data_IF_271021497753
#
_entry.id   IF_271021497753
#
_cell.length_a   1.000
_cell.length_b   1.000
_cell.length_c   1.000
_cell.angle_alpha   90.00
_cell.angle_beta   90.00
_cell.angle_gamma   90.00
#
_symmetry.space_group_name_H-M   'P 1'
#
loop_
_entity.id
_entity.type
_entity.pdbx_description
1 polymer ?
#
# COMPACT_ATOMS: atom_id res chain seq x y z
N UNK A 1 14.18 -26.48 -15.47
CA UNK A 1 13.50 -25.90 -13.86
C UNK A 1 12.63 -24.89 -14.26
N UNK A 2 11.31 -25.16 -13.78
CA UNK A 2 10.29 -24.10 -14.12
C UNK A 2 10.42 -23.19 -13.41
N UNK A 3 10.80 -21.98 -13.30
CA UNK A 3 11.04 -20.39 -12.78
C UNK A 3 9.95 -20.52 -11.93
N UNK A 4 9.98 -20.17 -10.92
CA UNK A 4 8.68 -20.39 -9.99
C UNK A 4 9.91 -18.96 -8.62
N UNK A 5 9.02 -17.82 -8.91
CA UNK A 5 9.13 -16.76 -7.83
C UNK A 5 8.00 -16.61 -6.45
N UNK A 6 7.97 -16.76 -5.38
CA UNK A 6 7.12 -16.45 -4.52
C UNK A 6 7.44 -14.81 -4.28
N UNK A 7 6.27 -13.86 -4.11
CA UNK A 7 6.24 -12.96 -3.44
C UNK A 7 5.35 -13.02 -2.73
N UNK A 8 5.90 -11.48 -1.40
CA UNK A 8 5.03 -11.60 -0.01
C UNK A 8 4.70 -10.41 0.27
N UNK A 9 3.59 -9.81 0.32
CA UNK A 9 2.89 -8.21 0.94
C UNK A 9 2.91 -8.57 2.32
N UNK A 10 3.93 -8.10 3.38
CA UNK A 10 4.14 -7.75 4.82
C UNK A 10 2.67 -7.19 4.97
N UNK A 11 1.51 -6.79 5.85
CA UNK A 11 0.99 -5.80 5.87
C UNK A 11 0.67 -6.08 7.83
N UNK A 12 0.36 -4.94 7.94
CA UNK A 12 -0.05 -4.93 9.46
C UNK A 12 -1.26 -5.82 10.20
N UNK A 13 -1.83 -6.21 9.08
CA UNK A 13 -2.93 -6.86 9.36
C UNK A 13 -2.93 -8.41 9.03
N UNK A 14 -2.33 -8.71 7.43
CA UNK A 14 -2.44 -10.37 6.68
C UNK A 14 -1.42 -10.14 6.44
N UNK A 15 -0.44 -11.08 6.30
CA UNK A 15 0.89 -11.59 5.12
C UNK A 15 0.25 -12.19 3.93
N UNK A 16 0.38 -11.89 2.95
CA UNK A 16 0.26 -12.20 1.62
C UNK A 16 0.87 -12.35 0.97
N UNK A 17 1.05 -13.80 0.29
CA UNK A 17 1.93 -14.69 -0.38
C UNK A 17 1.48 -15.07 -1.57
N UNK A 18 2.51 -15.15 -2.96
CA UNK A 18 2.17 -15.43 -4.10
C UNK A 18 3.62 -16.16 -4.84
N UNK A 19 3.28 -17.36 -5.63
CA UNK A 19 3.98 -17.87 -6.55
C UNK A 19 3.65 -17.88 -8.12
N UNK A 20 4.51 -17.25 -8.57
CA UNK A 20 4.09 -16.64 -9.90
C UNK A 20 5.16 -17.55 -10.76
N UNK A 21 4.55 -18.01 -12.34
CA UNK A 21 5.36 -18.17 -13.15
C UNK A 21 6.23 -17.21 -13.50
N UNK A 22 6.76 -17.59 -14.85
CA UNK A 22 8.10 -16.77 -16.12
C UNK A 22 6.92 -15.65 -16.72
N UNK A 23 5.82 -15.79 -16.94
CA UNK A 23 4.86 -15.17 -17.41
C UNK A 23 4.22 -14.26 -16.39
N UNK A 24 4.56 -13.94 -14.91
CA UNK A 24 4.24 -13.29 -13.54
C UNK A 24 2.48 -14.11 -13.41
N UNK A 25 2.19 -15.14 -13.76
CA UNK A 25 0.83 -15.23 -13.69
C UNK A 25 1.20 -16.55 -12.05
N UNK A 26 -0.16 -15.72 -11.27
CA UNK A 26 -0.34 -16.92 -9.99
C UNK A 26 -0.80 -18.01 -10.32
N UNK A 27 0.29 -18.67 -9.68
CA UNK A 27 0.16 -20.74 -9.50
C UNK A 27 -0.33 -20.80 -7.98
N UNK A 28 0.18 -20.07 -6.95
CA UNK A 28 -0.19 -20.23 -5.95
C UNK A 28 -0.47 -19.33 -5.23
N UNK A 29 -1.20 -19.87 -3.89
CA UNK A 29 -1.18 -18.20 -3.17
C UNK A 29 -1.83 -18.57 -1.73
N UNK A 30 -1.06 -17.66 -0.59
CA UNK A 30 -1.58 -18.08 0.78
C UNK A 30 -1.86 -16.53 1.50
N UNK A 31 -3.01 -16.68 2.63
CA UNK A 31 -2.99 -15.90 3.14
C UNK A 31 -3.40 -15.91 4.54
N UNK A 32 -2.44 -15.40 5.48
CA UNK A 32 -1.94 -15.57 6.77
C UNK A 32 -2.51 -14.30 7.31
N UNK A 33 -3.08 -14.31 8.87
CA UNK A 33 -3.18 -13.01 9.60
C UNK A 33 -1.87 -12.62 10.62
N UNK A 34 -1.32 -11.28 10.36
CA UNK A 34 -0.29 -10.65 10.82
C UNK A 34 -0.13 -11.01 12.28
N UNK A 35 0.70 -11.80 13.04
CA UNK A 35 0.66 -11.22 14.75
C UNK A 35 0.58 -10.10 15.03
N UNK A 36 0.18 -10.20 16.35
CA UNK A 36 0.17 -8.86 16.74
C UNK A 36 0.85 -8.74 18.23
N UNK A 37 1.14 -9.79 18.97
CA UNK A 37 1.68 -10.46 19.75
C UNK A 37 3.21 -11.32 19.77
N UNK A 38 4.00 -11.71 20.76
CA UNK A 38 5.17 -12.57 20.41
C UNK A 38 6.32 -11.86 20.00
N UNK A 39 6.61 -10.45 19.43
CA UNK A 39 7.43 -9.69 19.09
C UNK A 39 8.49 -10.56 16.92
N UNK A 40 9.03 -10.24 17.24
CA UNK A 40 9.78 -10.09 15.31
C UNK A 40 9.55 -11.60 15.41
N UNK A 41 9.63 -12.70 16.12
CA UNK A 41 9.88 -14.22 15.87
C UNK A 41 8.35 -14.54 15.26
N UNK A 42 6.85 -14.50 15.66
CA UNK A 42 6.01 -14.95 15.30
C UNK A 42 5.96 -14.48 13.79
N UNK A 43 6.28 -12.96 13.81
CA UNK A 43 5.90 -12.68 12.04
C UNK A 43 6.50 -13.41 11.22
N UNK A 44 8.15 -13.52 11.83
CA UNK A 44 9.06 -14.64 10.57
C UNK A 44 8.44 -15.68 10.44
N UNK A 45 7.82 -16.25 11.67
CA UNK A 45 7.37 -17.73 11.51
C UNK A 45 6.02 -17.75 10.24
N UNK A 46 5.13 -16.43 10.38
CA UNK A 46 4.06 -16.32 9.81
C UNK A 46 4.45 -16.17 8.67
N UNK A 47 5.20 -15.33 8.12
CA UNK A 47 6.12 -15.49 6.61
C UNK A 47 6.43 -16.59 6.45
N UNK A 48 6.92 -17.43 6.62
CA UNK A 48 7.60 -18.03 6.61
C UNK A 48 6.40 -19.34 5.72
N UNK A 49 5.59 -19.55 6.97
CA UNK A 49 4.07 -20.00 6.92
C UNK A 49 3.55 -19.90 5.44
N UNK A 50 3.39 -19.07 5.28
CA UNK A 50 2.60 -18.24 4.08
C UNK A 50 3.61 -18.24 3.23
N UNK A 51 4.98 -18.00 2.62
CA UNK A 51 5.46 -18.50 1.50
C UNK A 51 5.38 -20.41 1.48
N UNK A 52 5.42 -21.17 2.50
CA UNK A 52 5.56 -22.56 2.67
C UNK A 52 3.51 -23.12 1.77
N UNK A 53 3.29 -22.19 2.00
CA UNK A 53 1.33 -22.53 1.64
C UNK A 53 1.50 -22.16 0.69
N UNK A 54 1.83 -21.12 0.04
CA UNK A 54 1.58 -20.39 -1.41
C UNK A 54 2.92 -21.78 -2.29
N UNK A 55 3.96 -22.20 -1.80
CA UNK A 55 4.06 -22.73 -2.63
C UNK A 55 3.98 -24.08 -3.01
N UNK A 56 3.55 -24.70 -1.89
CA UNK A 56 2.64 -26.31 -1.50
C UNK A 56 1.22 -25.72 -2.71
N UNK A 57 0.83 -24.49 -2.54
CA UNK A 57 -0.46 -24.20 -3.58
C UNK A 57 -0.20 -24.24 -5.08
N UNK A 58 0.95 -23.95 -5.42
CA UNK A 58 1.96 -24.14 -6.34
C UNK A 58 2.55 -25.64 -6.95
N UNK A 59 2.47 -26.19 -5.98
CA UNK A 59 2.90 -27.72 -6.09
C UNK A 59 4.71 -27.51 -6.45
N UNK A 60 5.11 -26.93 -5.57
CA UNK A 60 6.62 -26.95 -5.30
C UNK A 60 7.37 -26.57 -4.12
N UNK A 61 8.16 -26.89 -3.62
CA UNK A 61 8.78 -26.85 -2.29
C UNK A 61 9.36 -25.54 -2.28
N UNK A 62 9.39 -24.72 -1.00
CA UNK A 62 10.22 -23.36 -1.01
C UNK A 62 11.38 -23.57 -1.26
N UNK A 63 12.22 -24.35 -1.19
CA UNK A 63 13.98 -24.46 -1.82
C UNK A 63 13.75 -25.22 -2.87
N UNK A 64 12.75 -25.42 -4.00
CA UNK A 64 13.12 -24.67 -5.32
C UNK A 64 12.49 -23.80 -6.16
N UNK A 65 12.04 -22.79 -5.30
CA UNK A 65 11.36 -21.43 -5.77
C UNK A 65 13.16 -20.92 -6.08
N UNK A 66 13.12 -19.76 -7.21
CA UNK A 66 14.17 -19.01 -7.75
C UNK A 66 14.69 -18.11 -6.37
N UNK A 67 13.22 -17.70 -5.82
CA UNK A 67 14.00 -16.67 -4.89
C UNK A 67 12.69 -16.04 -4.26
N UNK A 68 12.65 -15.70 -3.25
CA UNK A 68 11.33 -14.94 -2.67
C UNK A 68 11.51 -13.27 -2.44
N UNK A 69 10.75 -12.67 -3.12
CA UNK A 69 10.55 -10.97 -2.74
C UNK A 69 9.86 -10.72 -1.68
N UNK A 70 9.93 -9.79 -1.20
CA UNK A 70 8.97 -9.09 0.26
C UNK A 70 9.11 -7.70 0.56
N UNK A 71 7.45 -7.30 0.17
CA UNK A 71 7.10 -5.73 0.36
C UNK A 71 7.15 -5.69 1.98
N UNK A 72 7.88 -5.05 2.80
CA UNK A 72 7.82 -4.80 3.98
C UNK A 72 7.17 -3.04 4.30
N UNK A 73 6.35 -2.90 5.39
CA UNK A 73 6.18 -1.53 5.23
C UNK A 73 7.57 -0.85 6.65
N UNK A 74 7.08 0.72 6.01
CA UNK A 74 8.10 1.10 6.92
C UNK A 74 9.75 1.45 6.19
N UNK A 75 10.39 1.61 7.25
CA UNK A 75 12.18 1.84 6.58
C UNK A 75 12.89 0.43 6.11
N UNK A 76 13.08 0.11 4.85
CA UNK A 76 13.92 -1.00 4.46
C UNK A 76 14.92 -0.62 3.57
N UNK A 77 16.15 -1.25 4.09
CA UNK A 77 17.62 -1.42 3.39
C UNK A 77 17.26 -2.79 3.07
N UNK A 78 16.89 -2.29 1.39
CA UNK A 78 17.04 -3.28 0.40
C UNK A 78 18.43 -3.79 -0.02
N UNK A 79 19.73 -2.99 0.00
CA UNK A 79 20.78 -3.81 -0.06
C UNK A 79 21.60 -5.03 0.47
N UNK A 80 21.16 -4.79 1.98
CA UNK A 80 20.90 -5.79 2.76
C UNK A 80 20.55 -6.34 3.41
N UNK A 81 18.90 -6.49 3.02
CA UNK A 81 17.75 -7.06 3.08
C UNK A 81 17.20 -6.60 4.87
N UNK A 82 17.06 -5.75 5.36
CA UNK A 82 17.21 -5.28 6.76
C UNK A 82 16.22 -4.50 7.01
N UNK A 83 15.16 -5.22 7.87
CA UNK A 83 14.12 -3.84 8.19
C UNK A 83 14.54 -2.91 8.85
N UNK A 84 14.62 -1.75 8.81
CA UNK A 84 15.36 -1.14 9.76
C UNK A 84 14.57 -0.20 10.88
N UNK A 85 12.80 -0.16 10.70
CA UNK A 85 11.71 -0.05 11.78
C UNK A 85 10.49 -0.16 10.63
N UNK A 86 9.67 -0.79 11.56
CA UNK A 86 8.21 -1.09 10.86
C UNK A 86 7.08 -0.59 12.27
N UNK A 87 7.38 0.81 12.44
CA UNK A 87 6.30 1.16 13.42
C UNK A 87 4.98 0.26 13.33
N UNK A 88 4.43 -0.28 12.41
CA UNK A 88 3.00 -0.37 12.35
C UNK A 88 2.76 -2.31 12.17
N UNK A 89 3.91 -2.79 13.09
CA UNK A 89 4.47 -4.30 12.92
C UNK A 89 4.80 -4.48 14.54
N UNK A 90 4.44 -4.93 15.68
CA UNK A 90 5.08 -4.89 16.81
C UNK A 90 6.26 -5.60 17.28
N UNK A 91 6.98 -5.42 17.46
CA UNK A 91 8.75 -5.67 17.50
C UNK A 91 9.82 -5.46 16.76
N UNK A 92 9.47 -4.67 15.52
CA UNK A 92 10.04 -4.05 14.77
C UNK A 92 10.74 -2.35 14.57
N UNK A 93 10.74 -2.27 15.85
CA UNK A 93 11.22 -1.00 16.62
C UNK A 93 12.89 -0.84 16.11
N UNK A 94 13.44 -1.86 16.34
CA UNK A 94 15.05 -1.91 16.14
C UNK A 94 15.40 -2.58 14.38
N UNK A 95 16.48 -2.45 13.96
CA UNK A 95 16.98 -3.22 12.65
C UNK A 95 17.05 -4.91 13.07
N UNK A 96 16.37 -5.67 11.77
CA UNK A 96 16.01 -6.86 12.04
C UNK A 96 16.34 -7.51 10.83
N UNK A 97 17.32 -8.52 10.53
CA UNK A 97 17.70 -9.24 9.49
C UNK A 97 17.03 -9.93 8.57
N UNK A 98 15.47 -9.40 8.17
CA UNK A 98 14.61 -10.15 7.72
C UNK A 98 14.68 -10.75 6.55
N UNK A 99 15.15 -10.99 5.76
CA UNK A 99 15.82 -11.49 4.45
C UNK A 99 16.70 -12.71 4.68
N UNK A 100 17.90 -12.49 5.53
CA UNK A 100 19.21 -13.00 5.66
C UNK A 100 18.01 -14.72 6.65
N UNK A 101 17.20 -14.33 7.65
CA UNK A 101 16.56 -15.15 8.62
C UNK A 101 15.21 -15.84 7.72
N UNK A 102 14.76 -15.25 6.98
CA UNK A 102 13.64 -16.08 6.27
C UNK A 102 15.03 -17.17 5.12
N UNK A 103 15.78 -16.61 4.33
CA UNK A 103 16.46 -17.21 3.37
C UNK A 103 16.70 -18.67 3.91
N UNK A 104 17.87 -18.36 5.38
CA UNK A 104 17.79 -19.81 5.97
C UNK A 104 16.60 -20.58 6.05
N UNK A 105 15.52 -20.18 6.73
CA UNK A 105 14.51 -21.11 7.05
C UNK A 105 13.83 -21.53 5.69
N UNK A 106 13.44 -20.77 4.50
CA UNK A 106 12.87 -21.20 3.30
C UNK A 106 14.08 -22.04 2.01
N UNK A 107 15.36 -21.83 2.51
CA UNK A 107 16.60 -22.50 1.38
C UNK A 107 16.56 -21.70 0.11
N UNK A 108 16.20 -20.68 -0.05
CA UNK A 108 16.44 -19.94 -1.35
C UNK A 108 16.77 -18.37 -0.88
N UNK A 109 17.24 -17.49 -2.26
CA UNK A 109 17.64 -16.12 -1.53
C UNK A 109 16.40 -15.06 -1.75
N UNK A 110 16.46 -14.63 -0.49
CA UNK A 110 15.41 -13.80 -0.25
C UNK A 110 15.46 -12.22 -0.25
N UNK A 111 14.84 -11.08 -0.87
CA UNK A 111 15.25 -9.71 -1.13
C UNK A 111 14.03 -9.06 -0.51
N UNK A 112 14.34 -7.56 0.15
CA UNK A 112 13.79 -6.83 0.86
C UNK A 112 13.04 -6.06 -0.08
N UNK A 113 11.91 -5.48 0.31
CA UNK A 113 11.58 -3.86 -0.69
C UNK A 113 10.31 -3.10 0.02
N UNK A 114 10.29 -2.02 -0.04
CA UNK A 114 9.04 -1.45 0.96
C UNK A 114 8.14 -1.83 0.35
N UNK A 115 6.78 -2.39 0.78
CA UNK A 115 5.63 -2.28 0.69
C UNK A 115 4.88 -1.68 -0.58
N UNK A 116 4.77 -0.23 -0.40
CA UNK A 116 4.28 0.61 -1.57
C UNK A 116 5.07 0.52 -3.08
N UNK A 117 6.63 0.72 -2.13
CA UNK A 117 7.46 0.91 -3.06
C UNK A 117 7.35 -0.48 -4.26
N UNK A 118 7.37 -1.76 -3.89
CA UNK A 118 7.41 -3.03 -4.83
C UNK A 118 5.38 -3.02 -5.14
N UNK A 119 4.62 -2.78 -4.78
CA UNK A 119 2.73 -2.25 -5.42
C UNK A 119 2.89 -1.50 -6.75
N UNK A 120 3.50 -0.29 -6.34
CA UNK A 120 4.14 0.68 -7.47
C UNK A 120 5.02 0.18 -8.31
N UNK A 121 5.38 -0.99 -8.59
CA UNK A 121 6.63 -1.61 -9.46
C UNK A 121 5.63 -2.21 -9.83
N UNK A 122 5.04 -2.82 -9.11
CA UNK A 122 4.09 -3.99 -9.64
C UNK A 122 3.11 -3.51 -11.02
N UNK A 123 2.79 -2.34 -10.69
CA UNK A 123 1.60 -1.91 -11.59
C UNK A 123 2.64 -1.18 -12.87
N UNK A 124 3.80 -0.71 -12.77
CA UNK A 124 4.95 -0.12 -13.71
C UNK A 124 5.15 -1.63 -14.71
N UNK A 125 5.44 -2.87 -14.13
CA UNK A 125 5.56 -3.53 -15.05
C UNK A 125 4.52 -4.19 -15.80
N UNK A 126 3.94 -4.40 -15.00
CA UNK A 126 2.37 -5.89 -15.07
C UNK A 126 0.76 -5.21 -14.79
N UNK A 127 0.56 -3.60 -14.56
CA UNK A 127 -1.03 -3.47 -14.43
C UNK A 127 -1.02 -1.70 -15.39
N UNK A 128 -1.63 -0.91 -14.72
CA UNK A 128 -2.16 0.27 -14.99
C UNK A 128 -0.63 1.07 -15.98
N UNK A 129 0.52 1.39 -15.04
CA UNK A 129 1.56 1.96 -15.28
C UNK A 129 2.53 1.12 -16.25
N UNK A 130 2.14 0.43 -16.78
CA UNK A 130 2.92 -0.16 -17.94
C UNK A 130 3.52 0.50 -18.94
N UNK A 131 2.46 1.13 -19.89
CA UNK A 131 2.59 2.01 -20.94
C UNK A 131 3.29 3.18 -20.77
N UNK A 132 3.08 4.24 -19.72
CA UNK A 132 3.27 5.23 -19.08
C UNK A 132 5.28 5.24 -18.56
N UNK A 133 5.58 6.63 -19.21
CA UNK A 133 7.23 6.90 -18.66
C UNK A 133 7.18 7.51 -17.19
N UNK A 134 6.26 8.35 -16.95
CA UNK A 134 6.12 9.21 -15.74
C UNK A 134 4.83 8.63 -15.22
N UNK A 135 4.62 8.40 -13.78
CA UNK A 135 3.68 8.60 -13.10
C UNK A 135 3.80 8.69 -11.37
N UNK A 136 2.44 8.82 -10.65
CA UNK A 136 3.03 8.83 -9.14
C UNK A 136 1.74 7.65 -8.91
N UNK A 137 2.03 6.96 -8.47
CA UNK A 137 1.34 5.95 -7.61
C UNK A 137 0.92 5.79 -5.87
N UNK A 138 0.03 6.52 -5.35
CA UNK A 138 -0.67 6.61 -4.35
C UNK A 138 -1.45 5.38 -3.55
N UNK A 139 -1.18 4.77 -2.68
CA UNK A 139 -1.65 3.53 -2.03
C UNK A 139 -2.22 3.95 -1.17
N UNK A 140 -3.94 4.66 -1.14
CA UNK A 140 -4.48 4.59 -0.11
C UNK A 140 -5.13 3.79 0.86
N UNK A 141 -4.62 3.53 1.90
CA UNK A 141 -4.78 2.32 3.40
C UNK A 141 -4.97 2.76 4.19
N UNK A 142 -4.40 2.28 5.06
CA UNK A 142 -4.29 2.50 6.71
C UNK A 142 -3.52 3.96 6.89
N UNK A 143 -2.65 4.09 6.18
CA UNK A 143 -2.23 5.66 6.01
C UNK A 143 -2.20 5.56 4.46
N UNK A 144 -1.14 6.82 4.25
CA UNK A 144 -1.17 7.04 2.67
C UNK A 144 0.09 7.03 2.14
N UNK A 145 0.84 5.90 1.63
CA UNK A 145 1.70 5.84 0.84
C UNK A 145 2.35 5.85 -0.76
N UNK A 146 3.31 6.21 -1.41
CA UNK A 146 3.17 6.49 -2.58
C UNK A 146 4.54 5.91 -3.06
N UNK A 147 4.85 6.50 -4.01
CA UNK A 147 5.33 5.68 -5.17
C UNK A 147 5.71 6.60 -6.50
N UNK A 148 6.83 7.53 -6.72
CA UNK A 148 7.18 7.83 -8.37
C UNK A 148 8.02 7.52 -9.54
N UNK A 149 7.55 7.06 -10.19
CA UNK A 149 7.93 6.81 -11.85
C UNK A 149 8.62 7.74 -12.46
N UNK A 150 9.85 7.64 -12.78
CA UNK A 150 9.98 8.78 -13.61
C UNK A 150 11.09 7.70 -15.01
N UNK A 151 10.85 8.56 -16.07
CA UNK A 151 11.52 7.14 -17.15
C UNK A 151 11.52 6.05 -17.23
N UNK A 152 10.45 5.45 -16.32
CA UNK A 152 10.02 3.94 -16.24
C UNK A 152 10.68 2.97 -14.98
N UNK A 153 11.10 4.00 -14.42
CA UNK A 153 12.12 4.09 -13.34
C UNK A 153 12.05 4.20 -12.18
N UNK A 154 11.79 3.72 -10.98
CA UNK A 154 11.29 3.79 -9.80
C UNK A 154 12.31 5.09 -9.43
N UNK A 155 11.71 6.46 -8.94
CA UNK A 155 12.47 6.84 -7.97
C UNK A 155 12.86 7.09 -7.13
N UNK A 156 14.22 6.87 -6.72
CA UNK A 156 13.96 6.54 -4.76
C UNK A 156 14.49 7.97 -4.27
N UNK A 157 15.20 8.88 -5.30
CA UNK A 157 16.45 10.21 -4.54
C UNK A 157 17.22 9.63 -3.71
N UNK A 158 17.19 9.97 -2.16
CA UNK A 158 18.63 9.42 -1.51
C UNK A 158 17.98 8.17 -0.69
N UNK A 159 17.04 7.53 -0.66
CA UNK A 159 16.20 6.73 -0.43
C UNK A 159 14.65 7.05 0.45
N UNK A 160 14.22 8.01 0.23
CA UNK A 160 13.02 8.86 1.16
C UNK A 160 12.26 9.63 -0.12
N UNK A 161 12.09 9.52 -1.11
CA UNK A 161 11.43 10.10 -2.24
C UNK A 161 10.07 9.37 -2.24
N UNK A 162 9.26 9.91 -2.59
CA UNK A 162 7.85 9.16 -3.39
C UNK A 162 6.86 9.27 -1.17
N UNK A 163 7.58 9.76 -0.53
CA UNK A 163 6.66 10.19 0.87
C UNK A 163 5.93 10.98 0.60
N UNK A 164 4.94 11.24 -0.41
CA UNK A 164 3.69 12.31 -0.33
C UNK A 164 2.73 11.78 0.47
N UNK A 165 2.28 11.18 1.32
CA UNK A 165 1.41 11.09 2.31
C UNK A 165 2.00 12.17 3.44
N UNK A 166 2.94 12.42 3.50
CA UNK A 166 4.19 13.45 4.64
C UNK A 166 3.88 14.67 3.84
N UNK A 167 3.76 15.29 3.13
CA UNK A 167 3.33 16.32 2.15
C UNK A 167 2.52 17.41 3.28
N UNK A 168 2.62 18.52 3.54
CA UNK A 168 1.97 19.57 4.24
C UNK A 168 1.12 20.13 2.86
N UNK A 169 -0.79 19.50 3.21
CA UNK A 169 -1.42 20.72 2.42
C UNK A 169 -2.24 21.68 2.67
N UNK A 170 -1.89 21.45 3.95
CA UNK A 170 -2.98 22.46 4.43
C UNK A 170 -2.16 22.59 6.20
N UNK A 171 -1.26 24.19 6.26
CA UNK A 171 -0.47 24.54 6.96
C UNK A 171 -1.08 24.88 8.27
N UNK A 172 -0.36 24.24 9.27
CA UNK A 172 -1.14 23.92 10.77
C UNK A 172 -2.46 23.70 11.01
N UNK A 173 -2.71 22.44 9.46
CA UNK A 173 -4.33 21.45 9.34
C UNK A 173 -4.33 20.55 10.97
N UNK A 174 -4.60 19.44 10.82
CA UNK A 174 -5.15 18.00 11.13
C UNK A 174 -3.24 17.65 11.98
N UNK A 175 -3.13 17.22 12.65
CA UNK A 175 -2.32 16.29 13.53
C UNK A 175 -2.32 14.79 13.39
N UNK A 176 -1.22 14.18 12.37
CA UNK A 176 -1.23 12.67 12.69
C UNK A 176 -0.07 12.09 13.39
N UNK A 177 -0.33 10.83 13.35
CA UNK A 177 0.41 9.84 15.19
C UNK A 177 1.93 10.21 14.94
N UNK A 178 2.65 10.65 13.76
CA UNK A 178 3.69 11.10 13.91
C UNK A 178 4.08 12.73 14.31
N UNK A 179 2.84 13.08 14.49
CA UNK A 179 3.31 14.31 14.78
C UNK A 179 3.30 15.11 14.50
N UNK A 180 3.30 15.18 12.90
CA UNK A 180 3.11 16.52 11.58
C UNK A 180 2.09 16.74 11.43
N UNK A 181 1.75 17.93 11.18
CA UNK A 181 0.69 18.53 11.30
C UNK A 181 0.05 19.21 9.65
N UNK A 182 -0.97 18.84 8.97
CA UNK A 182 -1.46 19.44 7.56
C UNK A 182 -0.88 18.30 7.08
N UNK A 183 -0.31 17.39 6.50
CA UNK A 183 0.09 16.44 6.00
C UNK A 183 -1.64 15.51 5.19
N UNK A 184 -0.95 15.18 3.74
CA UNK A 184 -2.06 14.64 3.02
C UNK A 184 -2.66 13.13 4.25
N UNK A 185 -1.75 12.38 4.42
CA UNK A 185 -1.99 11.40 5.61
C UNK A 185 -2.96 11.82 7.00
N UNK A 186 -2.69 12.72 7.02
CA UNK A 186 -3.23 13.74 8.48
C UNK A 186 -5.14 13.20 8.06
N UNK A 187 -5.37 13.73 6.74
CA UNK A 187 -6.57 13.64 6.50
C UNK A 187 -7.31 12.46 5.74
N UNK A 188 -6.19 11.79 4.89
CA UNK A 188 -6.81 10.79 4.10
C UNK A 188 -6.66 9.45 4.60
N UNK A 189 -5.37 8.79 5.70
CA UNK A 189 -5.46 8.01 6.57
C UNK A 189 -5.97 7.37 6.92
N UNK A 190 -6.74 5.80 6.57
CA UNK A 190 -7.71 5.17 7.37
C UNK A 190 -7.84 4.98 8.70
N UNK A 191 -6.64 5.17 9.36
CA UNK A 191 -6.59 5.21 10.76
C UNK A 191 -6.89 6.70 11.12
N UNK A 192 -6.31 8.08 10.72
CA UNK A 192 -7.06 9.25 11.13
C UNK A 192 -8.08 9.55 10.95
N UNK A 193 -8.97 9.03 9.35
CA UNK A 193 -10.33 9.21 9.30
C UNK A 193 -11.31 8.47 10.59
N UNK A 194 -10.70 7.19 11.13
CA UNK A 194 -11.33 6.03 11.96
C UNK A 194 -11.68 7.00 13.32
N UNK A 195 -10.11 8.09 13.84
CA UNK A 195 -10.12 8.32 15.17
C UNK A 195 -10.94 9.38 15.08
N UNK A 196 -10.76 10.27 14.06
CA UNK A 196 -12.16 11.43 13.75
C UNK A 196 -13.31 11.30 13.56
N UNK A 197 -14.11 10.27 13.01
CA UNK A 197 -15.32 9.37 13.50
C UNK A 197 -15.28 8.99 14.60
N UNK A 198 -14.62 8.42 15.53
CA UNK A 198 -15.00 8.34 16.93
C UNK A 198 -15.14 9.68 17.43
N UNK A 199 -14.26 10.53 17.51
CA UNK A 199 -14.10 12.02 17.68
C UNK A 199 -15.48 12.71 17.76
N UNK A 200 -16.06 12.87 16.41
CA UNK A 200 -17.10 12.96 15.93
C UNK A 200 -19.02 12.44 16.81
N UNK A 201 -18.38 11.15 16.81
CA UNK A 201 -19.60 10.18 17.96
C UNK A 201 -19.70 10.89 19.01
N UNK A 202 -18.61 11.38 19.96
CA UNK A 202 -18.22 11.74 21.29
C UNK A 202 -19.08 12.77 21.25
N UNK A 203 -18.68 13.93 20.39
CA UNK A 203 -19.32 14.68 20.09
C UNK A 203 -20.92 14.94 19.97
N UNK A 204 -21.59 13.80 19.59
CA UNK A 204 -22.97 13.93 19.22
C UNK A 204 -23.35 13.40 18.09
N UNK A 205 -22.53 13.16 16.65
CA UNK A 205 -22.58 13.00 15.23
C UNK A 205 -23.44 11.55 15.52
N UNK A 206 -24.67 11.13 14.44
CA UNK A 206 -25.03 10.12 14.04
C UNK A 206 -23.74 9.78 13.19
N UNK A 207 -24.11 8.13 13.35
CA UNK A 207 -23.08 7.41 12.37
C UNK A 207 -23.39 6.27 12.16
N UNK A 208 -23.72 5.07 11.07
CA UNK A 208 -23.95 3.68 11.13
C UNK A 208 -22.23 3.54 10.64
N UNK A 209 -21.26 3.68 10.92
CA UNK A 209 -19.77 3.06 10.93
C UNK A 209 -19.60 2.06 11.87
N UNK A 210 -19.86 2.72 12.68
CA UNK A 210 -19.62 1.52 14.36
C UNK A 210 -20.30 0.43 14.26
N UNK A 211 -21.90 0.30 14.25
CA UNK A 211 -22.61 -0.70 13.51
C UNK A 211 -22.32 -1.62 12.74
N UNK A 212 -22.01 -0.93 11.51
CA UNK A 212 -21.74 -1.79 10.25
C UNK A 212 -20.48 -2.45 10.73
N UNK A 213 -19.53 -1.84 11.53
CA UNK A 213 -18.22 -2.42 11.62
C UNK A 213 -18.43 -3.71 12.78
N UNK A 214 -19.37 -3.56 13.75
CA UNK A 214 -19.71 -4.68 14.54
C UNK A 214 -20.87 -6.17 13.79
N UNK A 215 -21.39 -5.19 13.05
CA UNK A 215 -22.03 -6.79 11.91
C UNK A 215 -21.34 -7.58 10.98
N UNK A 216 -20.10 -6.73 10.03
CA UNK A 216 -18.77 -7.08 9.57
C UNK A 216 -18.09 -8.05 10.38
N UNK A 217 -17.61 -8.06 11.65
CA UNK A 217 -17.17 -8.61 12.34
C UNK A 217 -15.83 -8.14 12.60
N UNK A 218 -15.73 -6.61 12.29
CA UNK A 218 -14.47 -6.35 12.34
C UNK A 218 -14.11 -5.47 13.54
N UNK A 219 -12.39 -5.76 13.86
CA UNK A 219 -12.06 -4.50 15.26
C UNK A 219 -11.92 -3.03 14.79
N UNK A 220 -11.59 -2.76 13.35
CA UNK A 220 -11.71 -1.34 13.13
C UNK A 220 -12.40 -1.03 11.45
N UNK A 221 -12.27 -0.12 11.96
CA UNK A 221 -12.95 0.35 9.99
C UNK A 221 -12.08 -0.12 9.02
N UNK A 222 -12.94 -1.16 8.72
CA UNK A 222 -12.12 -1.69 7.42
C UNK A 222 -12.65 -0.74 6.25
N UNK A 223 -11.88 -0.72 4.91
CA UNK A 223 -12.16 -0.37 3.49
C UNK A 223 -13.85 -0.78 2.95
N UNK A 224 -14.08 -1.88 3.74
CA UNK A 224 -15.91 -2.30 3.32
C UNK A 224 -16.48 -2.18 4.06
N UNK A 225 -16.28 -1.08 5.17
CA UNK A 225 -17.08 -0.35 6.11
C UNK A 225 -17.26 0.89 5.61
N UNK A 226 -16.25 1.28 5.40
CA UNK A 226 -16.24 2.52 4.67
C UNK A 226 -17.11 2.55 3.28
N UNK A 227 -16.93 1.86 2.70
CA UNK A 227 -17.98 1.70 1.35
C UNK A 227 -19.01 1.39 1.22
N UNK A 228 -19.82 0.39 2.73
CA UNK A 228 -21.15 0.28 2.94
C UNK A 228 -21.80 1.09 3.61
N UNK A 229 -20.91 2.01 4.30
CA UNK A 229 -21.52 3.28 4.91
C UNK A 229 -21.51 4.30 3.78
N UNK A 230 -21.25 4.07 2.98
CA UNK A 230 -21.06 5.44 1.98
C UNK A 230 -22.12 4.98 1.01
N UNK A 231 -22.34 4.10 0.62
CA UNK A 231 -23.20 3.19 -0.28
C UNK A 231 -24.90 3.44 0.90
N UNK A 232 -24.62 3.64 1.98
CA UNK A 232 -26.28 3.71 3.14
C UNK A 232 -26.33 4.70 2.79
N UNK A 233 -25.48 5.73 2.66
CA UNK A 233 -25.93 7.42 2.45
C UNK A 233 -25.56 8.06 3.75
N UNK A 234 -24.57 7.69 4.99
CA UNK A 234 -24.07 7.98 5.75
C UNK A 234 -23.05 9.51 5.68
N UNK A 235 -24.06 10.33 6.33
CA UNK A 235 -23.46 11.35 6.64
C UNK A 235 -22.01 12.13 6.75
N UNK A 236 -21.88 11.19 7.68
CA UNK A 236 -20.65 11.58 8.55
C UNK A 236 -19.43 11.09 7.51
N UNK A 237 -19.62 9.69 7.41
CA UNK A 237 -18.71 8.85 6.20
C UNK A 237 -18.07 9.61 4.77
N UNK A 238 -19.56 10.39 4.39
CA UNK A 238 -19.36 10.92 3.26
C UNK A 238 -18.38 12.43 3.60
N UNK A 239 -18.61 12.88 4.82
CA UNK A 239 -18.02 13.78 4.74
C UNK A 239 -16.85 13.98 4.97
N UNK A 240 -15.87 13.03 5.93
CA UNK A 240 -14.81 12.46 6.33
C UNK A 240 -13.76 11.52 4.95
N UNK A 241 -14.79 11.28 3.99
CA UNK A 241 -14.10 10.37 2.41
C UNK A 241 -14.03 11.65 1.85
N UNK A 242 -14.84 12.99 1.72
CA UNK A 242 -14.48 13.81 0.83
C UNK A 242 -13.04 14.40 1.48
N UNK A 243 -13.34 14.93 2.90
CA UNK A 243 -12.08 15.53 2.93
C UNK A 243 -10.69 15.13 2.63
N UNK A 244 -10.73 13.71 2.06
CA UNK A 244 -10.08 12.53 2.06
C UNK A 244 -9.54 12.84 0.56
N UNK A 245 -10.49 13.02 0.14
CA UNK A 245 -10.27 12.79 -1.55
C UNK A 245 -9.77 14.59 -1.88
N UNK A 246 -10.51 15.17 -1.25
CA UNK A 246 -9.51 16.78 -1.52
C UNK A 246 -8.55 16.92 -1.02
N UNK A 247 -7.68 16.36 -0.10
CA UNK A 247 -6.36 15.92 0.33
C UNK A 247 -5.52 15.59 -0.42
N UNK A 248 -5.71 14.19 -0.90
CA UNK A 248 -5.42 13.48 -2.43
C UNK A 248 -4.86 14.13 -3.36
N UNK A 249 -5.87 14.95 -3.86
CA UNK A 249 -6.32 15.90 -4.55
C UNK A 249 -5.29 17.09 -4.71
N UNK A 250 -4.94 17.73 -3.39
CA UNK A 250 -4.43 18.65 -3.57
C UNK A 250 -2.78 18.18 -3.69
N UNK A 251 -2.66 17.01 -2.76
CA UNK A 251 -1.43 16.63 -3.29
C UNK A 251 -0.93 15.96 -4.65
N UNK A 252 -1.94 15.49 -4.85
CA UNK A 252 -1.81 15.07 -6.40
C UNK A 252 -1.21 16.02 -7.46
N UNK A 253 -2.00 17.19 -7.00
CA UNK A 253 -1.90 18.37 -8.11
C UNK A 253 -0.64 19.22 -7.62
N UNK A 254 0.04 19.01 -6.56
CA UNK A 254 1.14 19.26 -5.76
C UNK A 254 2.03 19.04 -7.26
N UNK A 255 2.40 17.60 -6.95
CA UNK A 255 3.27 16.64 -7.51
C UNK A 255 2.74 16.47 -9.10
N UNK A 256 1.90 16.82 -9.52
CA UNK A 256 1.86 16.82 -10.97
C UNK A 256 2.73 18.20 -11.27
N UNK A 257 1.93 19.44 -10.86
CA UNK A 257 2.71 20.83 -11.20
C UNK A 257 4.27 20.88 -10.82
N UNK A 258 4.98 19.83 -9.81
CA UNK A 258 6.23 19.79 -9.81
C UNK A 258 6.80 18.90 -10.55
N UNK A 259 6.60 17.95 -11.56
CA UNK A 259 6.91 17.03 -12.58
C UNK A 259 6.41 16.44 -13.36
N UNK A 260 4.96 16.75 -13.17
CA UNK A 260 4.48 17.15 -14.87
C UNK A 260 4.27 15.67 -15.11
N UNK A 261 3.50 14.35 -14.65
CA UNK A 261 3.60 13.24 -14.68
C UNK A 261 2.51 13.09 -15.51
N UNK A 262 2.36 11.73 -16.38
CA UNK A 262 1.26 11.37 -17.30
C UNK A 262 0.17 10.62 -16.96
N UNK A 263 0.18 10.13 -15.13
CA UNK A 263 -1.20 9.77 -14.81
C UNK A 263 -0.75 9.74 -13.23
N UNK A 264 -1.74 9.51 -12.37
CA UNK A 264 -2.08 9.67 -11.25
C UNK A 264 -2.38 7.89 -11.10
N UNK A 265 -1.69 7.28 -10.26
CA UNK A 265 -2.38 5.64 -10.03
C UNK A 265 -2.75 5.56 -8.55
N UNK A 266 -4.31 5.25 -7.99
CA UNK A 266 -4.62 5.40 -7.23
C UNK A 266 -4.92 3.50 -6.54
N UNK A 267 -3.86 3.14 -6.00
CA UNK A 267 -4.35 1.81 -5.06
C UNK A 267 -4.67 2.07 -3.54
N UNK A 268 -4.04 0.91 -3.47
CA UNK A 268 -4.34 0.60 -1.47
C UNK A 268 -5.45 0.24 -1.29
N UNK A 269 -6.11 -0.50 0.14
CA UNK A 269 -7.06 -0.99 0.47
C UNK A 269 -8.52 -0.18 0.48
N UNK A 270 -8.28 1.46 0.61
CA UNK A 270 -9.50 2.44 0.02
C UNK A 270 -9.65 2.56 -1.44
N UNK A 271 -8.59 3.00 -2.04
CA UNK A 271 -8.46 3.63 -3.45
C UNK A 271 -8.91 2.44 -4.49
N UNK A 272 -8.45 1.29 -4.16
CA UNK A 272 -8.65 0.06 -5.14
C UNK A 272 -10.52 -0.33 -4.71
N UNK A 273 -11.14 -0.23 -3.31
CA UNK A 273 -12.21 -0.50 -3.04
C UNK A 273 -13.08 0.32 -3.60
N UNK A 274 -12.82 2.01 -3.54
CA UNK A 274 -13.59 2.95 -3.74
C UNK A 274 -13.56 2.81 -5.68
N UNK A 275 -12.65 2.41 -6.14
CA UNK A 275 -12.55 1.68 -7.72
C UNK A 275 -12.57 3.60 -8.29
N UNK A 276 -13.09 3.31 -9.38
CA UNK A 276 -12.79 4.45 -10.54
C UNK A 276 -13.67 5.83 -10.54
N UNK A 277 -14.97 5.68 -9.87
CA UNK A 277 -15.96 6.51 -8.94
C UNK A 277 -15.41 8.02 -8.44
N UNK A 278 -14.15 6.71 -7.29
CA UNK A 278 -13.34 7.81 -6.38
C UNK A 278 -12.33 8.62 -7.22
N UNK A 279 -11.72 7.82 -8.28
CA UNK A 279 -10.32 8.40 -8.76
C UNK A 279 -11.05 9.59 -9.40
N UNK A 280 -12.25 9.19 -10.11
CA UNK A 280 -12.63 10.27 -11.17
C UNK A 280 -12.65 11.63 -10.07
N UNK A 281 -13.41 11.39 -8.78
CA UNK A 281 -13.40 12.58 -8.13
C UNK A 281 -12.33 13.29 -8.04
N UNK A 282 -10.99 12.47 -7.54
CA UNK A 282 -10.28 13.09 -7.40
C UNK A 282 -9.18 13.94 -8.13
N UNK A 283 -9.62 13.29 -9.48
CA UNK A 283 -9.19 14.31 -11.01
C UNK A 283 -9.93 15.56 -11.11
N UNK A 284 -11.22 15.62 -10.62
CA UNK A 284 -12.21 16.68 -10.43
C UNK A 284 -11.33 17.67 -9.37
N UNK A 285 -11.39 17.52 -8.19
CA UNK A 285 -11.15 17.75 -7.14
C UNK A 285 -9.15 18.89 -7.48
N UNK A 286 -8.63 18.26 -8.11
CA UNK A 286 -7.21 18.51 -8.70
C UNK A 286 -7.44 19.75 -9.05
N UNK A 287 -8.68 20.07 -10.46
CA UNK A 287 -8.79 21.07 -11.57
C UNK A 287 -7.80 22.50 -10.87
N UNK A 288 -8.94 22.57 -9.36
CA UNK A 288 -8.46 24.24 -8.85
C UNK A 288 -7.31 24.40 -8.70
N UNK A 289 -6.16 23.37 -8.45
CA UNK A 289 -4.76 23.41 -8.12
C UNK A 289 -3.41 23.46 -8.88
N UNK A 290 -4.10 22.93 -10.55
CA UNK A 290 -3.46 22.63 -11.70
C UNK A 290 -2.48 23.95 -12.50
N UNK A 291 -1.44 24.25 -12.38
CA UNK A 291 -1.31 25.01 -13.39
C UNK A 291 -1.95 25.26 -14.64
N UNK A 292 -2.13 23.96 -15.42
CA UNK A 292 -2.51 23.96 -16.81
C UNK A 292 -3.90 22.35 -16.41
N UNK A 293 -4.84 23.17 -16.40
CA UNK A 293 -5.95 22.57 -15.59
C UNK A 293 -6.73 22.18 -17.58
N UNK A 294 -6.22 22.03 -18.18
CA UNK A 294 -6.49 21.28 -19.48
C UNK A 294 -5.63 20.56 -20.58
N UNK A 295 -4.55 20.62 -18.84
CA UNK A 295 -3.57 19.14 -19.56
C UNK A 295 -3.30 18.38 -18.34
N UNK A 296 -4.33 18.00 -17.45
CA UNK A 296 -5.36 17.54 -16.26
C UNK A 296 -4.83 16.09 -16.70
N UNK A 297 -3.53 15.40 -15.70
CA UNK A 297 -3.33 13.94 -16.09
C UNK A 297 -4.58 13.11 -15.71
N UNK A 298 -5.08 11.74 -16.19
CA UNK A 298 -5.94 11.24 -15.85
C UNK A 298 -5.71 10.25 -14.46
N UNK A 299 -6.60 10.28 -13.75
CA UNK A 299 -6.43 9.34 -12.27
C UNK A 299 -7.12 7.89 -12.83
N UNK A 300 -6.05 7.26 -12.79
CA UNK A 300 -6.19 5.69 -13.16
C UNK A 300 -6.62 4.67 -11.46
N UNK A 301 -7.11 3.55 -11.81
CA UNK A 301 -7.48 2.42 -10.45
C UNK A 301 -6.04 1.90 -11.14
N UNK A 302 -5.39 0.96 -9.49
CA UNK A 302 -4.53 0.37 -9.77
C UNK A 302 -5.24 -0.91 -10.32
N UNK A 303 -4.31 -1.31 -11.49
CA UNK A 303 -4.79 -3.01 -12.06
C UNK A 303 -4.73 -4.59 -11.09
N UNK A 304 -3.78 -4.51 -10.79
CA UNK A 304 -3.34 -5.75 -9.63
C UNK A 304 -3.79 -6.15 -8.74
N UNK A 305 -4.85 -5.29 -7.87
CA UNK A 305 -6.07 -5.11 -7.00
C UNK A 305 -5.21 -5.68 -5.68
N UNK A 306 -5.80 -6.71 -5.11
CA UNK A 306 -5.63 -7.37 -3.88
C UNK A 306 -4.02 -7.93 -3.80
N UNK A 307 -3.74 -8.29 -4.62
CA UNK A 307 -2.82 -9.12 -4.91
C UNK A 307 -1.37 -8.51 -5.63
N UNK A 308 -1.49 -6.89 -5.70
CA UNK A 308 -0.48 -6.10 -6.41
C UNK A 308 0.74 -6.21 -5.82
N UNK A 309 0.49 -5.71 -4.31
CA UNK A 309 1.95 -6.11 -3.40
C UNK A 309 2.85 -7.10 -3.54
N UNK A 310 1.86 -8.28 -3.20
CA UNK A 310 2.81 -9.83 -3.63
C UNK A 310 3.49 -9.45 -4.80
N UNK A 311 2.47 -9.58 -5.94
CA UNK A 311 3.00 -9.56 -7.23
C UNK A 311 4.41 -8.73 -7.65
N UNK A 312 3.87 -7.19 -7.23
CA UNK A 312 4.92 -6.73 -7.01
C UNK A 312 6.50 -6.80 -6.65
N UNK A 313 6.46 -7.60 -5.52
CA UNK A 313 7.53 -8.08 -4.42
C UNK A 313 7.95 -9.20 -5.10
N UNK A 314 7.32 -10.24 -6.13
CA UNK A 314 8.06 -10.88 -6.99
C UNK A 314 8.95 -10.66 -7.95
N UNK A 315 9.03 -9.45 -8.42
CA UNK A 315 9.75 -8.62 -8.84
C UNK A 315 10.79 -8.21 -8.78
N UNK A 316 11.40 -8.36 -7.54
CA UNK A 316 12.41 -8.05 -6.43
C UNK A 316 13.35 -8.79 -7.07
N UNK A 317 12.97 -10.00 -7.06
CA UNK A 317 14.33 -11.81 -7.70
C UNK A 317 14.08 -11.51 -9.10
N UNK A 318 13.45 -10.86 -9.59
CA UNK A 318 13.53 -10.74 -11.23
C UNK A 318 14.81 -10.25 -12.08
N UNK A 319 15.52 -10.64 -12.96
CA UNK A 319 16.60 -10.07 -13.87
C UNK A 319 16.85 -8.50 -13.57
N UNK A 320 17.80 -7.94 -12.71
CA UNK A 320 18.46 -7.26 -12.41
C UNK A 320 18.75 -6.52 -14.04
N UNK A 321 18.32 -5.88 -15.00
CA UNK A 321 18.41 -4.88 -16.19
C UNK A 321 19.64 -4.12 -16.02
#
# INVERSE_FOLDING_TARGET
MTHRICGVDLGGTKIEAVVVDAEHKVRGKARIQTPTADGPGSVVEAIIEAITQAAADARVKPSELSGVGIGAPGAVDSETGVLTRAPNIPGFEQPYPLAETISKAVGCPVKLGNDVGVAVRGELELGAGRELQHFVGIWWGTGVGSGVVLNRKMWHGRGAAGELGHTVIQRGGLAEPSGMLGTMEAYAGRRNMETRAHAAVEAGRETNLFALMEQIGKKRLSSRVWQESLESGDELAAELVGEAIDAIAAAAANVVNILDVEAIILGGGLGSRFGQPVADRVAVAMQPYLFLPESSPPVMVAELGDLGGAIGASLLIGKQS
#
